data_IF_073380692502
#
_entry.id   IF_073380692502
#
_cell.length_a   1.000
_cell.length_b   1.000
_cell.length_c   1.000
_cell.angle_alpha   90.00
_cell.angle_beta   90.00
_cell.angle_gamma   90.00
#
_symmetry.space_group_name_H-M   'P 1'
#
loop_
_entity.id
_entity.type
_entity.pdbx_description
1 polymer ?
#
# COMPACT_ATOMS: atom_id res chain seq x y z
N UNK A 1 15.53 -4.12 -24.19
CA UNK A 1 14.26 -4.68 -23.54
C UNK A 1 14.07 -4.91 -21.76
N UNK A 2 13.44 -3.88 -21.72
CA UNK A 2 13.63 -4.27 -20.03
C UNK A 2 12.60 -5.00 -19.51
N UNK A 3 13.03 -5.73 -18.42
CA UNK A 3 11.99 -6.49 -17.96
C UNK A 3 11.03 -6.35 -16.72
N UNK A 4 10.06 -6.71 -16.55
CA UNK A 4 9.13 -6.08 -15.55
C UNK A 4 9.53 -6.62 -14.15
N UNK A 5 9.74 -5.76 -13.40
CA UNK A 5 10.33 -5.67 -11.98
C UNK A 5 9.55 -7.03 -11.30
N UNK A 6 10.22 -7.94 -10.28
CA UNK A 6 9.29 -8.83 -9.62
C UNK A 6 8.49 -8.52 -8.56
N UNK A 7 7.39 -9.42 -8.33
CA UNK A 7 6.94 -8.43 -7.14
C UNK A 7 6.94 -9.85 -6.01
N UNK A 8 7.37 -9.84 -4.76
CA UNK A 8 7.82 -10.57 -3.97
C UNK A 8 7.19 -10.12 -2.74
N UNK A 9 6.99 -11.14 -1.62
CA UNK A 9 6.97 -10.66 -0.37
C UNK A 9 7.90 -10.61 0.55
N UNK A 10 8.12 -9.09 1.14
CA UNK A 10 9.21 -8.53 1.72
C UNK A 10 9.71 -9.57 3.05
N UNK A 11 11.46 -9.00 2.91
CA UNK A 11 12.30 -10.34 3.81
C UNK A 11 13.11 -9.38 4.69
N UNK A 12 12.88 -9.69 6.00
CA UNK A 12 13.50 -8.94 6.88
C UNK A 12 15.44 -7.99 5.90
N UNK A 13 15.99 -8.02 5.09
CA UNK A 13 16.84 -7.51 4.85
C UNK A 13 16.15 -6.51 3.95
N UNK A 14 15.00 -6.27 3.77
CA UNK A 14 14.58 -5.15 2.91
C UNK A 14 13.80 -3.90 3.89
N UNK A 15 13.91 -4.45 5.05
CA UNK A 15 13.22 -3.20 6.12
C UNK A 15 13.93 -1.46 5.59
N UNK A 16 15.40 -1.85 5.74
CA UNK A 16 16.09 -0.60 5.32
C UNK A 16 15.46 -0.08 4.41
N UNK A 17 15.59 -0.70 3.15
CA UNK A 17 15.23 0.00 1.92
C UNK A 17 13.53 0.24 1.59
N UNK A 18 12.74 -0.34 2.39
CA UNK A 18 11.46 0.13 1.98
C UNK A 18 10.73 1.21 3.07
N UNK A 19 12.06 1.27 4.05
CA UNK A 19 11.85 2.75 5.06
C UNK A 19 12.02 4.13 4.14
N UNK A 20 13.27 3.53 3.06
CA UNK A 20 14.17 4.92 2.50
C UNK A 20 13.44 5.23 1.36
N UNK A 21 12.81 4.18 0.57
CA UNK A 21 11.30 4.63 -0.30
C UNK A 21 10.39 5.02 0.43
N UNK A 22 10.58 5.23 1.60
CA UNK A 22 8.83 5.55 2.20
C UNK A 22 9.01 7.38 2.55
N UNK A 23 10.91 7.46 2.96
CA UNK A 23 11.45 8.97 3.28
C UNK A 23 10.74 9.08 1.81
N UNK A 24 12.11 8.76 0.78
CA UNK A 24 11.61 9.86 -0.52
C UNK A 24 10.61 10.10 -1.07
N UNK A 25 9.33 9.19 -0.79
CA UNK A 25 8.31 9.20 -1.52
C UNK A 25 7.26 10.20 -0.66
N UNK A 26 7.01 10.17 0.79
CA UNK A 26 6.69 10.67 1.38
C UNK A 26 7.27 11.99 2.47
N UNK A 27 8.56 11.99 2.40
CA UNK A 27 9.23 12.89 3.32
C UNK A 27 9.18 12.73 4.75
N UNK A 28 8.94 13.84 5.39
CA UNK A 28 8.40 13.60 6.76
C UNK A 28 7.31 13.25 7.17
N UNK A 29 5.93 12.84 6.16
CA UNK A 29 4.95 12.25 6.95
C UNK A 29 4.98 10.71 6.54
N UNK A 30 6.44 9.84 7.09
CA UNK A 30 6.78 8.89 7.02
C UNK A 30 6.52 7.75 8.11
N UNK A 31 6.22 6.37 8.06
CA UNK A 31 6.13 5.47 9.14
C UNK A 31 7.71 5.35 9.82
N UNK A 32 7.77 5.37 11.12
CA UNK A 32 8.70 5.05 12.15
C UNK A 32 9.32 3.59 11.28
N UNK A 33 10.82 3.48 10.91
CA UNK A 33 11.58 2.08 10.16
C UNK A 33 11.07 1.00 11.24
N UNK A 34 10.89 0.91 12.58
CA UNK A 34 10.72 -0.19 12.86
C UNK A 34 9.35 -0.52 12.61
N UNK A 35 8.28 0.04 12.33
CA UNK A 35 6.91 -0.04 11.82
C UNK A 35 7.01 -1.53 10.68
N UNK A 36 7.52 -0.78 9.39
CA UNK A 36 7.73 -1.94 9.03
C UNK A 36 8.08 -3.48 9.13
N UNK A 37 9.16 -3.82 9.90
CA UNK A 37 9.55 -4.95 10.14
C UNK A 37 7.87 -5.35 11.68
N UNK A 38 7.66 -4.45 12.07
CA UNK A 38 6.12 -5.00 12.90
C UNK A 38 5.29 -5.41 12.04
N UNK A 39 4.74 -4.59 11.16
CA UNK A 39 4.15 -4.93 9.83
C UNK A 39 4.21 -6.66 9.52
N UNK A 40 5.22 -7.06 9.14
CA UNK A 40 5.90 -8.31 8.74
C UNK A 40 5.67 -9.20 9.60
N UNK A 41 6.20 -9.37 11.00
CA UNK A 41 5.61 -9.88 11.72
C UNK A 41 4.38 -10.26 11.75
N UNK A 42 3.11 -9.33 11.34
CA UNK A 42 1.88 -9.31 12.13
C UNK A 42 1.22 -9.62 10.67
N UNK A 43 1.56 -9.47 9.28
CA UNK A 43 0.85 -9.54 8.25
C UNK A 43 2.32 -9.86 6.99
N UNK A 44 2.84 -10.96 7.64
CA UNK A 44 3.94 -11.56 6.43
C UNK A 44 3.23 -11.39 5.25
N UNK A 45 2.59 -12.03 4.70
CA UNK A 45 1.48 -12.32 3.50
C UNK A 45 1.56 -10.92 2.66
N UNK A 46 1.50 -9.78 3.32
CA UNK A 46 1.08 -8.29 3.02
C UNK A 46 1.33 -7.63 2.96
N UNK A 47 2.94 -7.79 3.15
CA UNK A 47 4.38 -6.71 3.00
C UNK A 47 4.61 -6.92 1.58
N UNK A 48 4.71 -6.48 0.66
CA UNK A 48 4.93 -6.98 -0.83
C UNK A 48 6.26 -5.62 -0.97
N UNK A 49 7.31 -6.34 -1.88
CA UNK A 49 8.17 -5.28 -2.50
C UNK A 49 8.08 -5.61 -3.94
N UNK A 50 8.87 -4.56 -4.80
CA UNK A 50 8.95 -4.79 -6.34
C UNK A 50 10.52 -4.70 -6.79
N UNK A 51 10.64 -5.46 -7.11
CA UNK A 51 12.19 -6.02 -7.06
C UNK A 51 12.76 -5.71 -8.78
N UNK A 52 13.50 -5.05 -9.39
CA UNK A 52 14.49 -5.40 -10.55
C UNK A 52 16.11 -5.25 -9.95
N UNK A 53 16.87 -6.10 -10.66
CA UNK A 53 17.68 -6.50 -10.73
C UNK A 53 18.68 -5.93 -9.05
N UNK A 54 17.95 -6.69 -7.99
CA UNK A 54 18.39 -5.94 -6.78
C UNK A 54 17.80 -4.67 -6.04
N UNK A 55 17.50 -4.36 -6.67
CA UNK A 55 16.85 -2.62 -6.56
C UNK A 55 15.45 -2.44 -6.04
N UNK A 56 15.08 -2.67 -4.60
CA UNK A 56 13.63 -2.03 -4.30
C UNK A 56 13.30 -0.68 -5.37
N UNK A 57 12.11 -1.12 -5.70
CA UNK A 57 11.65 0.34 -6.70
C UNK A 57 9.96 0.50 -6.09
N UNK A 58 9.43 -0.17 -5.40
CA UNK A 58 8.44 0.39 -4.44
C UNK A 58 7.94 -0.56 -3.52
N UNK A 59 6.93 -0.32 -2.61
CA UNK A 59 6.49 -1.23 -1.85
C UNK A 59 4.50 -0.99 -1.94
N UNK A 60 4.25 -2.53 -1.10
CA UNK A 60 2.52 -2.25 -1.20
C UNK A 60 2.70 -2.92 0.63
N UNK A 61 1.53 -2.57 1.34
CA UNK A 61 1.42 -3.00 3.15
C UNK A 61 0.36 -2.70 2.93
N UNK A 62 -0.48 -4.39 3.11
CA UNK A 62 -1.59 -4.73 3.57
C UNK A 62 -1.67 -5.12 4.84
N UNK A 63 -3.13 -4.71 5.73
CA UNK A 63 -3.15 -5.09 7.18
C UNK A 63 -4.52 -5.74 7.25
N UNK A 64 -4.77 -6.35 8.27
CA UNK A 64 -5.86 -7.07 8.44
C UNK A 64 -6.92 -6.24 9.42
N UNK A 65 -7.92 -6.32 9.09
CA UNK A 65 -8.78 -5.07 10.61
C UNK A 65 -9.48 -6.01 11.69
N UNK A 66 -9.73 -5.03 12.35
CA UNK A 66 -10.46 -6.09 13.70
C UNK A 66 -11.16 -6.63 13.16
N UNK A 67 -12.35 -6.32 12.26
CA UNK A 67 -13.25 -7.38 11.46
C UNK A 67 -12.98 -8.17 10.55
N UNK A 68 -13.01 -9.59 10.79
CA UNK A 68 -12.30 -10.14 9.81
C UNK A 68 -12.41 -10.43 8.47
N UNK A 69 -13.87 -9.68 7.99
CA UNK A 69 -13.98 -9.25 7.24
C UNK A 69 -13.70 -8.39 5.95
N UNK A 70 -12.69 -7.82 6.55
CA UNK A 70 -12.39 -6.53 6.23
C UNK A 70 -10.66 -6.47 6.47
N UNK A 71 -10.09 -5.81 5.19
CA UNK A 71 -8.81 -6.05 5.28
C UNK A 71 -8.16 -4.50 4.69
N UNK A 72 -6.92 -4.01 4.99
CA UNK A 72 -6.78 -2.59 4.87
C UNK A 72 -5.35 -2.37 3.64
N UNK A 73 -5.39 -1.40 3.07
CA UNK A 73 -4.31 -0.86 2.55
C UNK A 73 -3.75 0.17 3.02
N UNK A 74 -2.42 -0.09 4.03
CA UNK A 74 -2.30 0.53 4.47
C UNK A 74 -0.94 2.18 4.17
N UNK A 75 -0.21 1.38 2.87
CA UNK A 75 0.96 2.04 2.35
C UNK A 75 0.94 1.63 0.87
N UNK A 76 1.28 2.70 0.11
CA UNK A 76 1.76 2.17 -1.31
C UNK A 76 2.82 3.23 -1.59
N UNK A 77 4.01 3.15 -1.96
CA UNK A 77 4.69 3.99 -2.71
C UNK A 77 5.91 3.11 -3.68
N UNK A 78 5.95 3.66 -4.68
CA UNK A 78 6.78 3.74 -6.01
C UNK A 78 7.06 4.88 -6.19
N UNK A 79 9.07 4.67 -6.01
CA UNK A 79 9.95 5.32 -6.67
C UNK A 79 10.08 6.28 -8.04
N UNK A 80 9.89 7.52 -7.86
CA UNK A 80 9.57 8.00 -8.73
C UNK A 80 10.30 7.90 -10.40
N UNK A 81 11.36 7.38 -10.19
CA UNK A 81 11.53 7.24 -11.44
C UNK A 81 11.35 5.58 -12.18
N UNK A 82 10.45 4.44 -11.28
CA UNK A 82 9.20 3.47 -11.93
C UNK A 82 8.13 4.00 -12.02
N UNK A 83 8.05 5.20 -11.64
CA UNK A 83 6.33 5.42 -11.97
C UNK A 83 5.73 5.62 -13.96
N UNK A 84 4.84 5.39 -14.25
CA UNK A 84 4.02 5.10 -14.94
C UNK A 84 4.30 4.04 -15.76
N UNK A 85 4.30 2.32 -15.27
CA UNK A 85 4.36 1.71 -15.62
C UNK A 85 3.69 0.42 -15.08
N UNK A 86 3.30 1.31 -14.28
CA UNK A 86 1.71 0.17 -14.10
C UNK A 86 1.97 -0.55 -12.65
N UNK A 87 2.96 -0.29 -12.08
CA UNK A 87 3.68 -1.05 -10.80
C UNK A 87 2.81 -0.86 -9.27
N UNK A 88 2.47 0.42 -9.38
CA UNK A 88 1.10 0.99 -8.02
C UNK A 88 0.24 -0.34 -8.58
N UNK A 89 -0.23 -0.30 -9.31
CA UNK A 89 -1.42 -1.26 -9.49
C UNK A 89 -1.36 -2.49 -9.49
N UNK A 90 -0.44 -3.39 -10.24
CA UNK A 90 0.15 -4.17 -9.90
C UNK A 90 0.32 -4.64 -8.48
N UNK A 91 0.82 -3.87 -7.71
CA UNK A 91 1.22 -3.91 -5.96
C UNK A 91 0.10 -4.27 -5.74
N UNK A 92 -1.48 -3.38 -5.74
CA UNK A 92 -2.42 -3.00 -5.37
C UNK A 92 -3.38 -4.96 -6.09
N UNK A 93 -3.20 -5.02 -6.52
CA UNK A 93 -4.30 -5.85 -6.83
C UNK A 93 -3.29 -7.30 -6.42
N UNK A 94 -2.17 -7.29 -6.30
CA UNK A 94 -1.25 -8.61 -5.37
C UNK A 94 -2.16 -8.37 -3.87
N UNK A 95 -1.98 -6.83 -3.49
CA UNK A 95 -2.58 -7.12 -1.57
C UNK A 95 -3.95 -7.46 -2.21
N UNK A 96 -4.44 -7.36 -2.49
CA UNK A 96 -5.82 -7.72 -2.67
C UNK A 96 -6.08 -9.24 -3.01
N UNK A 97 -5.32 -9.81 -3.53
CA UNK A 97 -4.95 -11.81 -3.77
C UNK A 97 -4.84 -12.21 -2.50
N UNK A 98 -4.07 -11.25 -1.71
CA UNK A 98 -3.28 -11.53 -0.33
C UNK A 98 -4.33 -11.64 0.53
N UNK A 99 -4.89 -10.75 0.30
CA UNK A 99 -6.19 -10.33 1.19
C UNK A 99 -7.84 -11.53 0.80
N UNK A 100 -7.73 -11.73 -0.13
CA UNK A 100 -8.51 -13.01 -1.39
C UNK A 100 -8.77 -14.16 -0.38
N UNK A 101 -7.42 -14.36 -0.75
CA UNK A 101 -6.72 -15.56 -0.11
C UNK A 101 -6.89 -16.07 0.98
N UNK A 102 -7.23 -15.05 2.61
CA UNK A 102 -7.13 -14.47 3.57
C UNK A 102 -8.40 -15.13 3.99
N UNK A 103 -10.11 -15.07 3.46
CA UNK A 103 -10.65 -14.86 3.58
C UNK A 103 -11.54 -13.49 3.48
N UNK A 104 -10.99 -12.65 3.45
CA UNK A 104 -11.54 -10.90 3.63
C UNK A 104 -12.04 -10.45 2.42
N UNK A 105 -12.98 -9.99 2.60
CA UNK A 105 -14.33 -9.79 1.42
C UNK A 105 -14.28 -8.46 1.30
N UNK A 106 -13.77 -7.34 2.19
CA UNK A 106 -13.47 -6.17 1.68
C UNK A 106 -12.01 -5.50 2.01
N UNK A 107 -11.85 -4.65 1.15
CA UNK A 107 -10.70 -3.62 1.46
C UNK A 107 -10.62 -1.82 1.75
N UNK A 108 -10.75 -1.75 2.52
CA UNK A 108 -10.44 -0.11 2.48
C UNK A 108 -9.01 0.14 2.43
N UNK A 109 -9.28 1.55 2.01
CA UNK A 109 -7.95 2.79 2.25
C UNK A 109 -8.41 3.85 2.95
N UNK A 110 -7.84 4.74 3.53
CA UNK A 110 -7.50 6.26 3.31
C UNK A 110 -6.46 7.06 2.27
N UNK A 111 -7.19 7.89 2.19
CA UNK A 111 -6.16 9.10 1.17
C UNK A 111 -6.37 10.48 1.28
N UNK A 112 -5.64 11.56 1.06
CA UNK A 112 -5.63 12.78 1.21
C UNK A 112 -6.76 13.09 0.30
N UNK A 113 -7.83 13.70 0.43
CA UNK A 113 -8.74 14.57 -0.63
C UNK A 113 -7.56 15.19 -2.09
N UNK A 114 -6.60 15.92 -1.77
CA UNK A 114 -5.38 16.55 -2.46
C UNK A 114 -5.20 15.27 -3.54
N UNK A 115 -4.86 14.01 -3.16
CA UNK A 115 -3.90 13.26 -3.37
C UNK A 115 -4.59 12.61 -5.33
N UNK A 116 -3.45 12.68 -5.92
CA UNK A 116 -4.19 12.23 -7.46
C UNK A 116 -3.77 10.53 -7.49
N UNK A 117 -3.53 9.91 -6.30
CA UNK A 117 -3.80 8.66 -6.45
C UNK A 117 -4.53 8.29 -6.45
N UNK A 118 -5.60 8.87 -5.83
CA UNK A 118 -7.38 8.34 -5.95
C UNK A 118 -8.20 8.23 -7.31
N UNK A 119 -7.33 8.97 -8.34
CA UNK A 119 -7.78 8.24 -9.34
C UNK A 119 -7.19 6.85 -9.92
N UNK A 120 -6.30 6.35 -9.37
CA UNK A 120 -5.99 4.92 -9.59
C UNK A 120 -7.09 4.19 -8.96
N UNK A 121 -7.59 4.71 -7.49
CA UNK A 121 -8.27 3.68 -6.76
C UNK A 121 -9.83 3.63 -7.23
N UNK A 122 -10.03 4.72 -7.85
CA UNK A 122 -11.54 4.80 -8.12
C UNK A 122 -11.19 4.20 -9.59
N UNK A 123 -10.55 3.77 -9.95
CA UNK A 123 -10.47 3.02 -11.83
C UNK A 123 -10.29 1.58 -11.28
N UNK A 124 -9.18 0.88 -10.16
CA UNK A 124 -9.60 -0.16 -9.47
C UNK A 124 -11.07 -0.75 -8.94
N UNK A 125 -11.48 0.01 -9.12
CA UNK A 125 -12.78 -0.12 -8.53
C UNK A 125 -13.62 0.62 -6.94
N UNK A 126 -12.65 1.14 -5.98
CA UNK A 126 -12.75 1.76 -4.68
C UNK A 126 -13.81 2.63 -4.93
N UNK A 127 -15.20 2.87 -3.90
CA UNK A 127 -16.15 3.34 -3.93
C UNK A 127 -15.85 4.36 -2.62
N UNK A 128 -15.90 5.44 -2.74
CA UNK A 128 -15.96 6.64 -1.27
C UNK A 128 -17.11 5.93 -0.62
N UNK A 129 -16.57 6.07 0.61
CA UNK A 129 -17.54 5.61 1.54
C UNK A 129 -18.31 7.21 2.90
N UNK A 130 -17.12 7.81 2.86
CA UNK A 130 -16.80 9.09 3.76
C UNK A 130 -15.85 9.79 3.25
N UNK A 131 -15.52 10.74 4.40
CA UNK A 131 -15.29 11.93 4.11
C UNK A 131 -14.80 12.43 5.38
N UNK A 132 -13.64 12.37 6.13
CA UNK A 132 -13.25 12.71 7.58
C UNK A 132 -12.49 13.29 7.66
N UNK A 133 -13.17 14.71 8.17
CA UNK A 133 -12.04 15.87 8.73
C UNK A 133 -10.92 15.37 9.68
N UNK A 134 -10.10 15.94 9.96
CA UNK A 134 -8.87 15.53 11.35
C UNK A 134 -8.76 14.46 11.19
N UNK A 135 -8.88 13.04 10.21
CA UNK A 135 -8.53 11.58 10.53
C UNK A 135 -7.61 11.23 11.22
N UNK A 136 -6.26 11.98 11.09
CA UNK A 136 -4.56 12.17 11.55
C UNK A 136 -4.55 12.76 12.57
N UNK A 137 -5.28 13.77 13.07
CA UNK A 137 -5.13 15.26 13.11
C UNK A 137 -5.90 16.03 12.88
N UNK A 138 -5.27 17.25 13.68
CA UNK A 138 -5.63 18.83 13.11
C UNK A 138 -5.25 19.16 11.58
N UNK A 139 -6.55 19.51 10.74
CA UNK A 139 -5.69 19.42 9.02
C UNK A 139 -5.63 18.37 8.89
N UNK A 140 -5.70 17.00 9.01
CA UNK A 140 -5.60 16.01 8.16
C UNK A 140 -6.57 15.14 7.56
N UNK A 141 -7.45 16.16 6.82
CA UNK A 141 -8.84 15.07 6.44
C UNK A 141 -8.37 13.96 5.21
N UNK A 142 -8.93 13.06 5.51
CA UNK A 142 -8.94 11.76 4.27
C UNK A 142 -10.49 11.18 3.95
N UNK A 143 -10.49 11.17 2.73
CA UNK A 143 -11.21 10.29 1.96
C UNK A 143 -11.16 8.72 2.52
N UNK A 144 -11.96 8.13 2.76
CA UNK A 144 -12.41 6.60 3.20
C UNK A 144 -12.98 5.57 1.83
N UNK A 145 -12.40 5.05 1.23
CA UNK A 145 -12.50 4.39 -0.23
C UNK A 145 -12.30 2.86 0.37
N UNK A 146 -13.66 2.12 -0.28
CA UNK A 146 -13.64 0.63 -0.08
C UNK A 146 -13.72 -0.23 -1.60
N UNK A 147 -13.53 -1.33 -1.45
CA UNK A 147 -13.30 -1.83 -2.57
C UNK A 147 -14.28 -3.21 -1.94
N UNK A 148 -15.03 -4.08 -2.60
CA UNK A 148 -15.55 -5.35 -2.33
C UNK A 148 -14.64 -6.30 -3.61
N UNK A 149 -14.07 -7.66 -2.39
CA UNK A 149 -13.59 -8.38 -3.16
C UNK A 149 -13.78 -9.68 -4.00
N UNK A 150 -14.09 -10.08 -4.93
CA UNK A 150 -14.52 -11.06 -5.06
C UNK A 150 -15.60 -10.96 -6.42
#
# INVERSE_FOLDING_TARGET
>A
MHQPPVLRVARHTDMHAIWQIDVNVFGEDVYPGFFFRQAMDLWPELLLVAELDGKLLGYALGGLGQDRSQGWLLSLAVLPEARGFGLAERMMLQVEQGLLALGIERVRLTVDPANPAQRLYFRLGYQQLAEERDYFGPGEDRLLLEKRLG
#
